data_IF_850844845562
#
_entry.id   IF_850844845562
#
_cell.length_a   1.000
_cell.length_b   1.000
_cell.length_c   1.000
_cell.angle_alpha   90.00
_cell.angle_beta   90.00
_cell.angle_gamma   90.00
#
_symmetry.space_group_name_H-M   'P 1'
#
loop_
_entity.id
_entity.type
_entity.pdbx_description
1 polymer ?
#
# COMPACT_ATOMS: atom_id res chain seq x y z
N UNK A 1 1.12 1.03 30.31
CA UNK A 1 0.72 1.57 28.63
C UNK A 1 -0.80 1.02 28.54
N UNK A 2 -1.35 1.62 27.79
CA UNK A 2 -3.03 1.72 27.61
C UNK A 2 -2.83 0.18 26.42
N UNK A 3 -3.59 -0.81 26.75
CA UNK A 3 -3.58 -1.83 25.82
C UNK A 3 -4.05 -1.83 24.61
N UNK A 4 -4.67 -0.52 23.92
CA UNK A 4 -4.59 0.03 22.50
C UNK A 4 -3.15 0.08 22.10
N UNK A 5 -2.60 0.94 22.79
CA UNK A 5 -0.88 0.84 22.45
C UNK A 5 -0.17 -0.17 22.40
N UNK A 6 -0.44 -0.95 23.41
CA UNK A 6 0.46 -2.41 23.22
C UNK A 6 0.06 -3.36 21.56
N UNK A 7 -1.41 -3.06 21.54
CA UNK A 7 -1.71 -3.61 20.11
C UNK A 7 -1.24 -3.11 19.08
N UNK A 8 -1.22 -2.18 19.13
CA UNK A 8 -1.02 -1.02 18.00
C UNK A 8 1.02 -1.28 17.72
N UNK A 9 1.69 -1.31 18.81
CA UNK A 9 3.31 -1.58 18.67
C UNK A 9 3.14 -2.96 18.41
N UNK A 10 2.70 -4.08 19.01
CA UNK A 10 2.73 -5.49 17.99
C UNK A 10 2.36 -5.84 16.79
N UNK A 11 1.34 -5.09 16.06
CA UNK A 11 1.14 -4.88 14.80
C UNK A 11 2.61 -4.05 13.80
N UNK A 12 2.66 -3.05 14.72
CA UNK A 12 3.94 -2.37 13.79
C UNK A 12 5.26 -3.71 13.85
N UNK A 13 4.79 -4.45 14.83
CA UNK A 13 6.35 -5.42 14.64
C UNK A 13 5.76 -6.44 13.57
N UNK A 14 4.78 -7.30 14.26
CA UNK A 14 4.45 -8.32 13.19
C UNK A 14 4.44 -7.81 11.69
N UNK A 15 3.84 -6.48 11.06
CA UNK A 15 4.06 -6.15 9.66
C UNK A 15 5.32 -5.50 9.67
N UNK A 16 6.56 -5.22 10.33
CA UNK A 16 8.15 -5.08 10.13
C UNK A 16 8.29 -6.26 9.71
N UNK A 17 8.65 -7.33 10.57
CA UNK A 17 8.90 -8.93 10.30
C UNK A 17 8.62 -9.09 9.46
N UNK A 18 7.28 -9.49 8.96
CA UNK A 18 6.66 -9.81 7.92
C UNK A 18 7.50 -9.08 6.47
N UNK A 19 7.79 -7.86 6.59
CA UNK A 19 8.23 -7.16 5.50
C UNK A 19 9.87 -7.34 5.99
N UNK A 20 10.51 -8.06 6.58
CA UNK A 20 11.58 -8.52 6.37
C UNK A 20 11.61 -9.61 5.73
N UNK A 21 10.77 -10.53 6.58
CA UNK A 21 11.06 -12.25 6.35
C UNK A 21 10.57 -12.43 4.65
N UNK A 22 9.57 -11.81 3.68
CA UNK A 22 9.78 -11.14 2.77
C UNK A 22 10.55 -11.26 1.75
N UNK A 23 11.29 -9.95 2.05
CA UNK A 23 12.24 -9.73 1.31
C UNK A 23 13.69 -10.78 1.31
N UNK A 24 14.13 -11.45 2.37
CA UNK A 24 14.73 -12.33 2.52
C UNK A 24 14.51 -13.52 1.88
N UNK A 25 13.20 -13.84 1.36
CA UNK A 25 13.09 -15.03 0.90
C UNK A 25 12.22 -14.60 -0.34
N UNK A 26 12.86 -13.42 -0.98
CA UNK A 26 12.34 -13.07 -1.97
C UNK A 26 11.89 -12.23 -2.77
N UNK A 27 10.95 -11.15 -2.15
CA UNK A 27 10.78 -10.16 -2.55
C UNK A 27 11.57 -9.52 -2.93
N UNK A 28 11.44 -8.06 -3.55
CA UNK A 28 12.43 -7.38 -4.67
C UNK A 28 12.62 -6.44 -3.24
N UNK A 29 14.05 -6.04 -2.63
CA UNK A 29 14.73 -5.23 -2.10
C UNK A 29 14.09 -3.66 -2.01
N UNK A 30 14.22 -3.80 -0.29
CA UNK A 30 13.02 -2.03 -0.23
C UNK A 30 11.56 -2.30 -0.72
N UNK A 31 10.98 -3.62 -1.32
CA UNK A 31 10.14 -3.74 -1.70
C UNK A 31 8.82 -4.35 -0.17
N UNK A 32 9.65 -5.78 0.37
CA UNK A 32 8.73 -6.30 1.32
C UNK A 32 6.86 -6.67 0.95
N UNK A 33 6.28 -5.51 1.62
CA UNK A 33 4.94 -5.30 1.41
C UNK A 33 4.40 -4.17 0.58
N UNK A 34 5.65 -3.90 -0.43
CA UNK A 34 4.82 -2.62 -1.09
C UNK A 34 3.61 -2.56 -2.03
N UNK A 35 2.64 -2.61 -1.53
CA UNK A 35 1.38 -2.30 -2.15
C UNK A 35 1.03 -1.61 -3.41
N UNK A 36 1.55 -0.24 -3.25
CA UNK A 36 1.76 0.11 -5.30
C UNK A 36 2.08 -0.62 -6.13
N UNK A 37 3.27 -1.00 -5.43
CA UNK A 37 4.60 -1.80 -6.20
C UNK A 37 3.77 -3.28 -6.71
N UNK A 38 3.05 -3.87 -5.65
CA UNK A 38 2.55 -4.84 -6.12
C UNK A 38 1.01 -4.88 -6.40
N UNK A 39 0.14 -3.70 -6.76
CA UNK A 39 -1.02 -3.54 -7.69
C UNK A 39 -0.32 -3.35 -9.05
N UNK A 40 0.79 -2.32 -9.10
CA UNK A 40 1.36 -2.50 -10.30
C UNK A 40 1.69 -3.78 -11.41
N UNK A 41 2.62 -4.63 -10.50
CA UNK A 41 2.82 -6.41 -11.06
C UNK A 41 1.93 -6.75 -11.18
N UNK A 42 0.43 -7.03 -10.67
CA UNK A 42 -0.97 -7.45 -11.02
C UNK A 42 -1.01 -6.82 -12.02
N UNK A 43 -1.27 -5.84 -12.10
CA UNK A 43 -2.04 -5.01 -13.37
C UNK A 43 -1.49 -5.88 -14.61
N UNK A 44 0.27 -5.83 -14.15
CA UNK A 44 0.97 -6.05 -15.85
C UNK A 44 1.05 -7.28 -16.00
N UNK A 45 0.54 -8.54 -14.87
CA UNK A 45 0.07 -9.87 -14.78
C UNK A 45 -0.74 -10.09 -15.56
N UNK A 46 -2.04 -9.34 -15.60
CA UNK A 46 -3.30 -8.88 -15.96
C UNK A 46 -3.53 -8.37 -17.18
N UNK A 47 -2.25 -7.92 -17.86
CA UNK A 47 -2.23 -8.16 -19.09
C UNK A 47 -2.52 -6.20 -19.70
N UNK A 48 -2.74 -5.39 -18.46
CA UNK A 48 -2.78 -4.38 -18.45
C UNK A 48 -2.30 -3.43 -18.72
N UNK A 49 -1.05 -3.75 -18.65
CA UNK A 49 -0.23 -3.34 -19.61
C UNK A 49 1.51 -4.05 -19.42
N UNK A 50 2.09 -3.78 -20.85
CA UNK A 50 3.11 -5.22 -21.01
C UNK A 50 4.61 -4.61 -21.17
N UNK A 51 4.94 -3.88 -19.49
CA UNK A 51 6.08 -3.90 -19.40
C UNK A 51 6.91 -5.11 -18.97
N UNK A 52 7.49 -6.21 -19.42
CA UNK A 52 8.44 -7.20 -19.19
C UNK A 52 8.94 -7.73 -18.06
N UNK A 53 9.36 -6.37 -16.90
CA UNK A 53 9.95 -5.82 -15.35
C UNK A 53 9.15 -6.21 -14.57
N UNK A 54 7.90 -6.19 -14.80
CA UNK A 54 6.78 -5.54 -13.89
C UNK A 54 5.47 -6.64 -13.78
N UNK A 55 5.94 -7.89 -14.25
CA UNK A 55 4.39 -8.94 -14.34
C UNK A 55 4.39 -9.74 -13.37
N UNK A 56 3.56 -9.81 -12.74
CA UNK A 56 3.34 -10.76 -11.49
C UNK A 56 2.53 -10.45 -10.70
N UNK A 57 1.53 -11.42 -10.80
CA UNK A 57 0.40 -11.48 -9.90
C UNK A 57 0.46 -11.71 -8.51
N UNK A 58 0.68 -10.61 -7.41
CA UNK A 58 1.28 -10.79 -6.21
C UNK A 58 0.29 -11.32 -5.09
N UNK A 59 0.47 -12.61 -4.51
CA UNK A 59 -0.59 -13.38 -3.58
C UNK A 59 -0.55 -12.67 -2.58
N UNK A 60 0.42 -11.48 -2.00
CA UNK A 60 0.25 -11.04 -0.81
C UNK A 60 -1.09 -9.80 -0.59
N UNK A 61 -1.88 -9.38 -2.08
CA UNK A 61 -2.72 -8.69 -2.57
C UNK A 61 -4.12 -9.35 -1.77
N UNK A 62 -4.33 -10.76 -2.37
CA UNK A 62 -5.48 -11.42 -2.33
C UNK A 62 -5.32 -11.71 -0.72
N UNK A 63 -4.33 -11.62 -0.09
CA UNK A 63 -3.83 -12.13 1.43
C UNK A 63 -4.26 -10.80 2.29
N UNK A 64 -4.10 -9.78 1.95
CA UNK A 64 -4.65 -8.38 2.65
C UNK A 64 -6.50 -8.48 2.50
N UNK A 65 -7.21 -8.31 1.38
CA UNK A 65 -8.20 -8.14 1.20
C UNK A 65 -9.22 -9.38 1.79
N UNK A 66 -8.85 -10.64 1.36
CA UNK A 66 -9.54 -12.18 2.14
C UNK A 66 -9.15 -12.29 3.78
N UNK A 67 -7.48 -11.57 4.05
CA UNK A 67 -7.74 -11.74 5.55
C UNK A 67 -8.23 -10.26 5.95
N UNK A 68 -8.43 -9.49 6.07
CA UNK A 68 -9.38 -8.28 5.93
C UNK A 68 -11.03 -8.46 5.83
N UNK A 69 -11.42 -9.23 4.93
CA UNK A 69 -12.54 -10.04 5.18
C UNK A 69 -12.82 -11.24 5.92
N UNK A 70 -12.43 -11.68 5.99
CA UNK A 70 -12.07 -12.74 7.48
C UNK A 70 -12.57 -12.23 8.65
N UNK A 71 -11.60 -11.45 8.82
CA UNK A 71 -11.40 -10.21 10.01
C UNK A 71 -13.33 -9.84 10.58
N UNK A 72 -13.72 -9.08 9.03
CA UNK A 72 -14.37 -8.12 9.55
C UNK A 72 -15.84 -9.45 9.44
N UNK A 73 -15.82 -10.69 9.09
CA UNK A 73 -16.73 -11.23 9.41
C UNK A 73 -16.72 -12.01 10.94
N UNK A 74 -15.70 -12.52 11.28
CA UNK A 74 -15.53 -12.98 12.34
C UNK A 74 -16.09 -11.95 13.80
N UNK A 75 -15.54 -10.47 13.64
CA UNK A 75 -15.87 -9.77 14.15
C UNK A 75 -16.95 -9.11 14.27
N UNK A 76 -17.78 -9.21 13.23
CA UNK A 76 -19.14 -8.84 12.79
C UNK A 76 -18.75 -7.33 12.37
N UNK A 77 -18.13 -6.81 11.65
CA UNK A 77 -17.89 -5.38 11.58
C UNK A 77 -17.67 -5.39 10.07
N UNK A 78 -18.44 -6.44 9.04
CA UNK A 78 -18.61 -6.38 7.79
C UNK A 78 -19.32 -5.01 7.56
N UNK A 79 -19.29 -4.17 6.58
CA UNK A 79 -20.24 -3.27 6.19
C UNK A 79 -20.19 -3.01 4.87
N UNK A 80 -21.18 -2.83 4.03
CA UNK A 80 -21.39 -2.77 3.12
C UNK A 80 -21.97 -1.49 2.50
N UNK A 81 -21.05 -0.37 2.42
CA UNK A 81 -21.09 0.65 1.97
C UNK A 81 -20.56 1.34 1.32
N UNK A 82 -21.30 1.90 0.18
CA UNK A 82 -21.16 3.08 -0.54
C UNK A 82 -21.58 4.45 -0.81
N UNK A 83 -20.62 5.34 -1.56
CA UNK A 83 -20.82 6.82 -1.41
C UNK A 83 -21.51 7.27 -2.60
N UNK A 84 -22.02 8.29 -2.71
CA UNK A 84 -22.38 8.96 -4.17
C UNK A 84 -21.23 9.69 -5.06
N UNK A 85 -20.29 9.29 -4.98
CA UNK A 85 -19.17 10.15 -5.57
C UNK A 85 -17.96 9.70 -5.85
N UNK A 86 -18.40 8.09 -6.59
CA UNK A 86 -17.46 7.16 -7.43
C UNK A 86 -16.33 7.66 -8.06
N UNK A 87 -16.59 8.70 -9.11
CA UNK A 87 -16.00 9.19 -9.62
C UNK A 87 -14.52 9.93 -9.30
N UNK A 88 -15.00 10.98 -8.15
CA UNK A 88 -14.18 11.92 -7.60
C UNK A 88 -12.91 10.62 -6.83
N UNK A 89 -13.44 9.16 -6.41
CA UNK A 89 -12.49 8.43 -5.49
C UNK A 89 -11.87 7.69 -6.27
N UNK A 90 -12.28 7.23 -7.67
CA UNK A 90 -11.44 6.51 -8.58
C UNK A 90 -10.15 8.15 -9.06
N UNK A 91 -10.96 8.89 -9.06
CA UNK A 91 -9.46 9.80 -9.31
C UNK A 91 -8.55 10.30 -8.55
N UNK A 92 -9.38 10.03 -7.22
CA UNK A 92 -8.21 10.32 -6.47
C UNK A 92 -7.19 9.05 -5.96
N UNK A 93 -7.74 7.91 -6.33
CA UNK A 93 -7.23 6.06 -6.53
C UNK A 93 -6.04 6.49 -7.30
N UNK A 94 -6.38 7.22 -8.82
CA UNK A 94 -5.59 6.91 -10.03
C UNK A 94 -4.30 7.82 -9.83
N UNK A 95 -4.85 9.16 -9.12
CA UNK A 95 -3.96 9.99 -9.02
C UNK A 95 -2.79 9.62 -7.87
N UNK A 96 -3.41 8.79 -6.79
CA UNK A 96 -2.49 8.19 -5.67
C UNK A 96 -1.39 7.43 -5.75
N UNK A 97 -2.11 6.19 -7.48
CA UNK A 97 -1.16 5.43 -7.67
C UNK A 97 -0.24 6.05 -9.16
N UNK A 98 -0.29 7.01 -9.39
CA UNK A 98 0.30 7.97 -10.33
C UNK A 98 1.89 8.26 -9.55
N UNK A 99 1.61 9.15 -8.40
CA UNK A 99 2.34 9.72 -7.27
C UNK A 99 3.29 8.63 -7.04
N UNK A 100 2.62 7.56 -6.65
CA UNK A 100 3.62 6.57 -5.70
C UNK A 100 4.31 5.58 -6.61
N UNK A 101 3.75 5.68 -8.11
CA UNK A 101 4.77 5.16 -9.21
C UNK A 101 6.02 6.12 -9.65
N UNK A 102 5.83 7.69 -9.47
CA UNK A 102 6.84 8.66 -9.55
C UNK A 102 7.98 8.23 -8.43
N UNK A 103 7.51 8.36 -7.01
CA UNK A 103 8.52 7.86 -6.03
C UNK A 103 9.07 6.69 -6.15
N UNK A 104 8.19 6.20 -7.28
CA UNK A 104 9.06 4.07 -7.12
C UNK A 104 8.42 3.65 -5.30
N UNK A 105 7.16 3.75 -4.79
CA UNK A 105 6.81 3.22 -3.72
C UNK A 105 5.73 3.27 -3.28
N UNK A 106 4.99 2.96 -1.70
CA UNK A 106 4.03 3.43 -1.14
C UNK A 106 4.42 3.77 0.15
N UNK A 107 3.26 4.82 1.06
CA UNK A 107 3.64 5.28 2.45
C UNK A 107 4.85 3.92 3.15
N UNK A 108 4.15 2.69 3.07
CA UNK A 108 4.81 1.47 3.94
C UNK A 108 6.23 1.04 2.96
N UNK A 109 6.10 0.99 1.95
CA UNK A 109 7.60 0.69 0.88
C UNK A 109 8.68 2.29 1.88
N UNK A 110 8.53 3.46 1.65
CA UNK A 110 9.07 4.58 1.65
C UNK A 110 9.42 4.20 3.48
N UNK A 111 8.98 3.69 4.71
CA UNK A 111 9.19 3.63 5.66
C UNK A 111 10.27 2.52 5.91
N UNK A 112 10.29 1.30 5.15
CA UNK A 112 10.87 0.19 4.58
C UNK A 112 12.13 0.86 4.20
N UNK A 113 12.10 1.51 3.05
CA UNK A 113 13.41 2.63 2.46
C UNK A 113 14.09 2.94 3.85
N UNK A 114 13.75 4.11 4.74
CA UNK A 114 14.35 4.72 5.68
C UNK A 114 14.89 3.87 6.07
N UNK A 115 14.07 2.34 6.70
CA UNK A 115 14.70 1.38 7.47
C UNK A 115 16.13 0.58 6.87
N UNK A 116 16.25 1.00 5.49
CA UNK A 116 17.69 0.63 4.81
C UNK A 116 18.77 1.39 4.57
N UNK A 117 18.15 2.97 4.87
CA UNK A 117 19.13 3.90 4.75
C UNK A 117 18.86 4.68 4.07
N UNK A 118 17.92 4.89 3.17
CA UNK A 118 17.81 5.45 1.92
C UNK A 118 17.25 6.95 2.21
N UNK A 119 18.01 8.07 2.34
CA UNK A 119 17.72 9.72 2.52
C UNK A 119 16.96 9.93 1.51
N UNK A 120 16.61 9.55 0.12
CA UNK A 120 15.63 10.01 -0.68
C UNK A 120 14.16 9.65 -0.13
N UNK A 121 13.93 8.65 0.33
CA UNK A 121 12.90 7.97 1.48
C UNK A 121 13.02 8.70 2.40
N UNK A 122 13.58 10.13 2.94
CA UNK A 122 13.37 10.96 3.95
C UNK A 122 12.69 11.89 3.17
N UNK A 123 13.14 12.74 2.12
CA UNK A 123 12.86 13.58 1.09
C UNK A 123 11.12 13.34 1.15
N UNK A 124 10.94 12.26 0.49
CA UNK A 124 9.57 11.75 0.44
C UNK A 124 8.40 11.30 1.70
N UNK A 125 9.31 11.07 2.79
CA UNK A 125 8.63 11.19 3.99
C UNK A 125 7.95 13.24 4.41
N UNK A 126 9.04 13.62 4.17
CA UNK A 126 8.82 15.35 4.10
C UNK A 126 7.79 15.75 3.16
N UNK A 127 7.65 15.68 2.31
CA UNK A 127 6.47 15.17 1.19
C UNK A 127 5.67 15.02 1.40
N UNK A 128 5.54 13.53 1.54
CA UNK A 128 4.53 13.08 2.28
C UNK A 128 2.96 14.05 3.61
N UNK A 129 4.16 13.98 4.67
CA UNK A 129 3.89 15.01 6.10
C UNK A 129 3.17 16.70 4.97
N UNK A 130 4.26 16.82 4.83
CA UNK A 130 3.24 18.00 3.61
C UNK A 130 1.61 18.10 2.98
N UNK A 131 1.96 16.91 2.39
CA UNK A 131 0.44 16.75 1.31
C UNK A 131 -0.87 16.43 2.41
N UNK A 132 -0.27 15.82 3.44
CA UNK A 132 -1.12 15.18 4.53
C UNK A 132 -1.82 17.13 5.20
N UNK A 133 -0.88 17.68 5.60
CA UNK A 133 -1.11 18.74 6.05
C UNK A 133 -2.07 19.55 5.43
N UNK A 134 -1.86 20.25 4.44
CA UNK A 134 -2.67 20.52 2.71
C UNK A 134 -3.64 19.99 3.10
N UNK A 135 -3.69 18.30 2.75
CA UNK A 135 -5.09 17.91 3.09
C UNK A 135 -6.30 17.71 3.75
N UNK A 136 -5.72 18.15 5.24
CA UNK A 136 -6.08 18.07 6.49
C UNK A 136 -6.33 19.78 6.58
N UNK A 137 -5.92 20.78 5.93
CA UNK A 137 -6.57 21.86 6.06
C UNK A 137 -7.93 22.05 5.02
N UNK A 138 -7.64 21.46 3.90
CA UNK A 138 -8.97 21.43 3.08
C UNK A 138 -10.15 20.75 4.02
N UNK A 139 -9.54 19.85 4.61
CA UNK A 139 -10.75 18.86 5.44
C UNK A 139 -11.72 19.89 6.63
N UNK A 140 -10.47 20.69 7.09
CA UNK A 140 -10.84 21.31 8.11
C UNK A 140 -11.85 23.15 7.67
N UNK A 141 -11.43 22.94 6.77
CA UNK A 141 -12.66 23.84 5.48
C UNK A 141 -13.72 23.60 5.16
N UNK A 142 -14.22 22.42 5.43
CA UNK A 142 -15.41 21.85 5.19
C UNK A 142 -15.81 20.99 3.92
N UNK A 143 -14.29 20.59 3.38
CA UNK A 143 -14.14 19.40 2.51
C UNK A 143 -14.43 18.32 2.74
N UNK A 144 -15.75 17.53 2.14
CA UNK A 144 -15.95 16.25 2.81
C UNK A 144 -16.30 15.80 1.75
N UNK A 145 -16.35 14.21 1.67
CA UNK A 145 -17.26 14.01 0.73
C UNK A 145 -18.32 13.07 1.15
N UNK A 146 -19.63 13.12 0.34
CA UNK A 146 -20.90 12.91 0.48
C UNK A 146 -20.56 11.77 1.30
N UNK A 147 -22.02 11.95 2.06
CA UNK A 147 -22.25 10.67 2.99
C UNK A 147 -22.48 9.29 2.86
N UNK A 148 -22.38 8.34 3.18
CA UNK A 148 -22.23 7.06 2.46
C UNK A 148 -23.40 6.45 3.09
N UNK A 149 -24.15 5.79 1.95
CA UNK A 149 -25.47 4.88 2.22
C UNK A 149 -24.85 3.24 2.48
N UNK A 150 -25.33 3.02 3.21
CA UNK A 150 -26.06 1.41 3.35
C UNK A 150 -26.37 1.02 2.12
N UNK A 151 -24.90 -0.48 1.59
CA UNK A 151 -26.09 -1.20 0.29
C UNK A 151 -26.13 -2.73 0.78
N UNK A 152 -26.49 -3.25 -0.09
CA UNK A 152 -26.96 -4.71 0.09
C UNK A 152 -25.64 -5.47 0.35
N UNK A 153 -25.83 -6.90 1.35
CA UNK A 153 -24.75 -7.11 1.28
C UNK A 153 -23.81 -7.99 0.41
N UNK A 154 -24.72 -7.88 -1.24
CA UNK A 154 -23.58 -8.36 -2.32
C UNK A 154 -22.54 -7.47 -2.70
N UNK A 155 -22.97 -5.74 -2.66
CA UNK A 155 -22.15 -5.20 -3.21
C UNK A 155 -20.64 -5.21 -2.69
N UNK A 156 -20.59 -5.24 -1.38
CA UNK A 156 -19.69 -5.09 -0.52
C UNK A 156 -18.30 -7.12 -0.82
N UNK A 157 -19.40 -7.56 -0.90
CA UNK A 157 -18.76 -9.45 -1.19
C UNK A 157 -18.25 -9.25 -2.59
N UNK A 158 -18.85 -8.29 -3.78
CA UNK A 158 -18.19 -8.81 -5.33
C UNK A 158 -16.59 -8.24 -4.98
N UNK A 159 -16.26 -7.77 -4.44
CA UNK A 159 -14.74 -7.37 -4.50
C UNK A 159 -14.14 -8.66 -3.58
N UNK A 160 -14.46 -8.76 -2.85
CA UNK A 160 -13.51 -10.05 -1.87
C UNK A 160 -13.57 -11.64 -2.82
N UNK A 161 -14.71 -11.56 -3.13
CA UNK A 161 -15.42 -13.03 -4.26
C UNK A 161 -14.47 -13.12 -5.49
N UNK A 162 -14.24 -11.79 -6.41
CA UNK A 162 -13.38 -11.54 -7.63
C UNK A 162 -12.39 -11.76 -7.21
N UNK A 163 -11.47 -11.51 -5.98
CA UNK A 163 -10.10 -11.24 -5.44
C UNK A 163 -9.95 -13.10 -4.90
N UNK A 164 -10.66 -13.90 -4.95
CA UNK A 164 -10.94 -14.92 -4.55
C UNK A 164 -10.86 -15.96 -5.86
N UNK A 165 -11.71 -15.78 -6.51
CA UNK A 165 -11.46 -16.38 -7.77
C UNK A 165 -10.35 -16.10 -8.73
N UNK A 166 -9.59 -14.88 -8.74
CA UNK A 166 -8.35 -14.77 -9.38
C UNK A 166 -7.40 -15.10 -9.00
N UNK A 167 -7.31 -15.41 -7.19
CA UNK A 167 -6.66 -16.27 -6.27
C UNK A 167 -6.80 -17.61 -6.65
N UNK A 168 -7.99 -18.30 -7.29
CA UNK A 168 -8.27 -19.91 -7.47
C UNK A 168 -7.51 -19.85 -8.80
N UNK A 169 -7.65 -18.89 -9.40
CA UNK A 169 -7.21 -19.41 -11.20
C UNK A 169 -5.72 -19.02 -11.23
N UNK A 170 -4.85 -18.18 -10.41
CA UNK A 170 -3.78 -18.31 -10.42
C UNK A 170 -3.12 -19.52 -9.65
N UNK A 171 -3.84 -20.24 -8.46
CA UNK A 171 -2.93 -21.50 -7.88
C UNK A 171 -3.43 -23.23 -9.18
N UNK A 172 -4.47 -22.92 -9.38
CA UNK A 172 -4.88 -23.52 -10.97
C UNK A 172 -3.90 -23.75 -11.81
N UNK A 173 -3.95 -22.23 -12.34
CA UNK A 173 -3.01 -22.19 -13.65
C UNK A 173 -2.35 -20.78 -13.59
N UNK A 174 -1.18 -20.82 -13.32
CA UNK A 174 -0.67 -19.52 -13.48
C UNK A 174 0.01 -19.13 -15.07
N UNK A 175 -0.05 -19.73 -16.10
CA UNK A 175 0.06 -19.68 -16.82
C UNK A 175 -0.95 -18.37 -17.37
N UNK A 176 -2.10 -19.09 -16.79
CA UNK A 176 -3.02 -17.71 -17.38
C UNK A 176 -2.72 -16.36 -17.02
N UNK A 177 -1.58 -16.19 -16.53
CA UNK A 177 -1.22 -14.10 -16.13
C UNK A 177 0.34 -14.71 -16.67
N UNK A 178 0.55 -13.27 -17.12
CA UNK A 178 2.16 -13.15 -17.41
C UNK A 178 2.65 -13.05 -16.14
N UNK A 179 4.36 -14.10 -16.66
CA UNK A 179 4.83 -13.89 -15.30
C UNK A 179 6.28 -13.48 -16.36
N UNK A 180 7.18 -12.54 -15.24
CA UNK A 180 8.38 -11.88 -15.53
C UNK A 180 9.51 -12.78 -15.72
N UNK A 181 10.36 -12.72 -16.08
CA UNK A 181 11.83 -13.34 -16.38
C UNK A 181 12.80 -12.66 -15.92
N UNK A 182 12.80 -11.67 -15.84
CA UNK A 182 13.89 -10.37 -15.05
C UNK A 182 12.99 -9.12 -14.27
N UNK A 183 13.40 -8.54 -13.87
CA UNK A 183 13.03 -7.50 -13.15
C UNK A 183 11.80 -7.49 -12.02
N UNK A 184 12.23 -6.43 -10.92
CA UNK A 184 11.32 -6.46 -9.95
C UNK A 184 9.91 -7.62 -10.20
N UNK A 185 9.59 -7.97 -11.20
CA UNK A 185 8.10 -9.14 -11.24
C UNK A 185 8.82 -10.50 -10.56
N UNK A 186 9.46 -10.37 -11.41
CA UNK A 186 10.71 -12.03 -11.58
C UNK A 186 11.24 -12.50 -9.77
N UNK A 187 11.04 -11.22 -9.10
CA UNK A 187 11.76 -11.65 -7.52
C UNK A 187 10.33 -11.59 -6.54
N UNK A 188 9.91 -12.74 -6.50
CA UNK A 188 9.20 -12.88 -5.75
C UNK A 188 9.12 -14.16 -4.36
N UNK A 189 8.82 -13.68 -3.12
CA UNK A 189 8.65 -14.82 -2.49
C UNK A 189 7.89 -16.31 -2.86
N UNK A 190 8.07 -17.22 -1.93
CA UNK A 190 7.34 -18.57 -2.18
C UNK A 190 5.46 -17.93 -2.02
N UNK A 191 4.78 -18.51 -2.57
CA UNK A 191 3.48 -18.26 -2.49
C UNK A 191 2.99 -18.29 -1.26
N UNK A 192 2.76 -19.12 -0.58
CA UNK A 192 2.47 -19.78 0.77
C UNK A 192 2.91 -18.66 2.05
N UNK A 193 4.19 -18.26 1.63
CA UNK A 193 4.39 -17.14 2.75
C UNK A 193 3.95 -15.64 2.57
N UNK A 194 4.15 -15.86 1.08
CA UNK A 194 3.35 -14.26 0.53
C UNK A 194 1.73 -14.08 1.15
N UNK A 195 0.97 -15.42 0.77
CA UNK A 195 -0.39 -15.29 1.10
C UNK A 195 -0.38 -15.38 2.96
N UNK A 196 -0.11 -15.79 3.38
CA UNK A 196 0.20 -16.28 4.71
C UNK A 196 0.43 -14.96 5.67
N UNK A 197 1.88 -14.25 5.19
CA UNK A 197 2.06 -12.60 5.67
C UNK A 197 1.11 -11.87 5.39
N UNK A 198 0.38 -11.89 3.70
CA UNK A 198 -0.88 -10.79 3.48
C UNK A 198 -2.07 -11.17 4.15
N UNK A 199 -2.22 -12.24 4.82
CA UNK A 199 -3.43 -12.98 5.43
C UNK A 199 -3.11 -12.23 6.87
N UNK A 200 -2.04 -12.24 7.95
CA UNK A 200 -2.07 -11.68 9.07
C UNK A 200 -2.07 -10.45 8.78
N UNK A 201 -1.46 -9.54 7.89
CA UNK A 201 -1.28 -7.92 8.06
C UNK A 201 -2.67 -7.40 7.68
N UNK A 202 -3.71 -7.95 6.61
CA UNK A 202 -5.22 -7.90 6.50
C UNK A 202 -6.06 -8.04 7.72
N UNK A 203 -5.43 -8.95 8.43
CA UNK A 203 -6.47 -8.97 9.61
C UNK A 203 -5.90 -8.14 10.40
N UNK A 204 -4.59 -7.40 11.06
CA UNK A 204 -4.23 -6.82 11.67
C UNK A 204 -4.44 -5.50 11.33
N UNK A 205 -4.11 -5.06 10.21
CA UNK A 205 -5.15 -3.82 9.29
C UNK A 205 -6.15 -3.61 9.96
N UNK A 206 -7.21 -4.55 9.77
CA UNK A 206 -8.82 -4.49 9.99
C UNK A 206 -8.90 -4.27 11.09
N UNK A 207 -8.35 -4.40 12.12
CA UNK A 207 -8.44 -4.77 13.80
C UNK A 207 -8.20 -3.00 14.37
N UNK A 208 -6.84 -2.71 13.99
CA UNK A 208 -5.73 -1.96 14.58
C UNK A 208 -5.98 -0.37 13.56
N UNK A 209 -6.56 -0.95 12.28
CA UNK A 209 -7.18 0.85 11.98
C UNK A 209 -5.28 1.65 11.29
N UNK A 210 -4.53 0.62 11.30
CA UNK A 210 -2.91 0.72 11.10
C UNK A 210 -2.45 1.64 9.76
N UNK A 211 -2.55 2.84 9.38
CA UNK A 211 -1.97 3.83 8.66
C UNK A 211 -1.50 4.93 8.82
N UNK A 212 -0.29 5.03 7.78
CA UNK A 212 0.23 5.83 7.56
C UNK A 212 -0.05 7.60 7.38
N UNK A 213 -1.07 7.34 6.94
CA UNK A 213 -1.68 8.57 6.13
C UNK A 213 -2.58 8.78 7.87
N UNK A 214 -3.35 7.94 8.24
CA UNK A 214 -3.97 7.96 9.42
C UNK A 214 -2.86 8.59 10.53
N UNK A 215 -1.88 8.24 10.76
CA UNK A 215 -1.14 8.52 11.66
C UNK A 215 -0.88 9.67 11.79
N UNK A 216 -0.21 10.32 10.24
CA UNK A 216 0.09 12.09 10.62
C UNK A 216 -1.21 13.10 10.68
N UNK A 217 -2.13 12.73 9.74
CA UNK A 217 -3.22 13.00 10.37
C UNK A 217 -3.89 13.30 11.62
N UNK A 218 -3.99 12.00 12.84
CA UNK A 218 -4.40 12.05 14.13
C UNK A 218 -2.91 13.02 15.23
N UNK A 219 -2.11 13.13 14.26
CA UNK A 219 -1.39 13.75 14.91
C UNK A 219 -1.66 15.57 14.83
N UNK A 220 -1.49 15.87 13.71
CA UNK A 220 -1.79 17.07 12.89
C UNK A 220 -3.28 17.46 13.83
N UNK A 221 -4.15 16.46 13.64
CA UNK A 221 -5.60 16.86 14.17
C UNK A 221 -5.89 16.97 15.27
N UNK A 222 -5.38 15.83 15.95
CA UNK A 222 -6.05 15.54 17.72
C UNK A 222 -4.76 15.42 18.36
N UNK A 223 -3.43 15.32 18.04
CA UNK A 223 -2.22 15.37 19.12
C UNK A 223 -2.22 13.89 19.22
N UNK A 224 -2.82 12.92 18.79
CA UNK A 224 -2.77 11.29 18.82
C UNK A 224 -1.47 10.91 18.65
N UNK A 225 -0.83 10.74 19.34
CA UNK A 225 0.40 9.78 18.63
C UNK A 225 0.51 8.21 18.65
N UNK A 226 -0.79 7.53 19.14
CA UNK A 226 -0.50 5.91 19.15
C UNK A 226 -0.72 5.66 18.09
N UNK A 227 -0.91 6.15 16.79
CA UNK A 227 -0.31 4.94 15.78
C UNK A 227 0.59 5.11 14.89
N UNK A 228 2.06 6.52 15.35
CA UNK A 228 2.59 6.89 15.26
C UNK A 228 3.71 5.93 16.19
N UNK A 229 3.38 5.50 17.35
CA UNK A 229 4.60 4.56 18.05
C UNK A 229 4.65 2.97 17.49
N UNK A 230 3.27 2.73 16.89
CA UNK A 230 3.34 1.86 15.81
C UNK A 230 3.89 1.81 14.53
N UNK A 231 4.18 2.46 14.18
CA UNK A 231 4.76 3.07 12.72
C UNK A 231 6.23 2.90 13.27
N UNK A 232 6.86 3.69 13.90
CA UNK A 232 7.76 3.35 14.89
C UNK A 232 8.25 2.15 15.21
N UNK A 233 7.98 1.00 16.00
CA UNK A 233 8.14 0.30 16.31
C UNK A 233 8.11 -0.51 14.68
N UNK A 234 7.39 -0.41 13.76
CA UNK A 234 8.08 -1.52 12.42
C UNK A 234 9.08 -0.60 11.57
N UNK A 235 9.49 0.63 11.92
CA UNK A 235 10.84 1.59 11.33
C UNK A 235 11.97 0.82 12.28
N UNK A 236 11.65 0.08 13.53
CA UNK A 236 13.07 0.02 14.17
C UNK A 236 13.25 -1.76 13.98
N UNK A 237 12.15 -2.00 13.76
CA UNK A 237 12.26 -3.53 13.56
C UNK A 237 12.88 -3.56 11.92
N UNK A 238 12.40 -2.80 10.96
CA UNK A 238 13.30 -3.29 9.74
C UNK A 238 14.11 -2.69 10.01
N UNK A 239 15.43 -1.50 10.81
CA UNK A 239 16.47 -1.40 10.75
C UNK A 239 17.39 -2.45 11.48
N UNK A 240 16.51 -3.12 12.60
CA UNK A 240 17.26 -4.07 13.00
C UNK A 240 17.28 -5.43 11.99
N UNK A 241 16.77 -5.47 11.17
CA UNK A 241 16.34 -6.76 10.83
C UNK A 241 17.37 -6.54 9.13
N UNK A 242 17.41 -5.57 8.67
CA UNK A 242 18.38 -4.77 7.90
C UNK A 242 19.88 -4.94 8.27
N UNK A 243 20.13 -4.12 9.86
CA UNK A 243 21.18 -4.73 9.87
C UNK A 243 21.69 -6.28 9.83
N UNK A 244 20.77 -7.36 10.91
CA UNK A 244 21.35 -8.64 10.56
C UNK A 244 21.42 -9.32 9.39
N UNK A 245 20.71 -8.35 8.36
CA UNK A 245 20.94 -9.16 6.82
C UNK A 245 22.07 -8.51 6.23
N UNK A 246 22.81 -7.34 7.05
CA UNK A 246 24.41 -6.73 5.86
C UNK A 246 23.43 -5.87 4.87
N UNK A 247 22.53 -5.31 4.94
CA UNK A 247 21.51 -4.49 3.65
C UNK A 247 21.69 -3.72 3.48
N UNK A 248 22.17 -2.54 4.74
CA UNK A 248 21.94 -1.36 5.04
C UNK A 248 22.80 -0.52 3.98
N UNK A 249 22.62 0.43 3.51
CA UNK A 249 23.11 1.11 2.51
C UNK A 249 23.07 2.76 3.10
N UNK A 250 23.74 3.29 3.88
CA UNK A 250 23.42 4.91 4.02
C UNK A 250 23.64 5.75 2.81
N UNK A 251 22.69 6.57 2.27
CA UNK A 251 23.40 7.35 1.21
C UNK A 251 22.15 7.95 0.18
N UNK A 252 22.20 8.80 -0.37
CA UNK A 252 21.74 8.83 -1.45
C UNK A 252 21.87 7.61 -2.85
N UNK A 253 22.60 7.74 -3.28
CA UNK A 253 22.91 7.07 -4.66
C UNK A 253 23.23 5.50 -4.42
N UNK A 254 22.79 4.55 -5.47
CA UNK A 254 22.86 3.02 -5.29
C UNK A 254 21.95 2.63 -4.58
N UNK A 255 20.48 3.29 -4.73
CA UNK A 255 19.36 2.61 -3.55
C UNK A 255 19.00 1.88 -4.34
N UNK A 256 18.55 0.69 -3.95
CA UNK A 256 17.36 -0.26 -4.85
C UNK A 256 15.96 0.31 -5.49
N UNK A 257 15.75 -0.06 -6.74
CA UNK A 257 14.92 0.66 -7.35
C UNK A 257 13.83 2.24 -6.59
N UNK A 258 15.40 3.12 -6.56
CA UNK A 258 15.13 4.63 -5.98
C UNK A 258 15.71 5.54 -7.19
N UNK A 259 15.18 6.68 -7.43
CA UNK A 259 16.49 7.75 -8.13
C UNK A 259 16.11 9.11 -6.76
N UNK A 260 17.21 9.51 -7.57
CA UNK A 260 17.83 10.52 -6.65
C UNK A 260 17.20 12.07 -7.08
N UNK A 261 16.29 12.23 -7.88
CA UNK A 261 15.54 13.31 -7.38
C UNK A 261 14.47 13.82 -6.52
N UNK A 262 15.10 14.52 -5.45
CA UNK A 262 14.40 14.98 -4.18
C UNK A 262 13.70 15.85 -4.77
N UNK A 263 13.23 16.75 -5.70
CA UNK A 263 12.00 17.29 -5.78
C UNK A 263 10.74 16.56 -6.30
N UNK A 264 11.12 15.82 -7.15
CA UNK A 264 9.95 14.62 -7.37
C UNK A 264 9.79 13.80 -6.92
N UNK A 265 10.26 13.28 -5.77
CA UNK A 265 9.99 12.46 -4.41
C UNK A 265 9.31 13.07 -3.39
N UNK A 266 9.55 14.40 -3.16
CA UNK A 266 8.41 15.13 -2.27
C UNK A 266 7.40 15.67 -3.18
N UNK A 267 7.34 16.04 -4.09
CA UNK A 267 6.10 16.35 -5.14
C UNK A 267 4.81 15.14 -4.99
N UNK A 268 5.68 13.77 -5.55
CA UNK A 268 4.79 12.65 -5.66
C UNK A 268 4.51 12.52 -4.19
N UNK A 269 5.49 12.06 -3.74
CA UNK A 269 4.75 12.12 -1.97
C UNK A 269 3.84 12.83 -1.46
N UNK A 270 3.84 14.64 -1.60
CA UNK A 270 2.92 14.85 -1.40
C UNK A 270 1.68 14.77 -1.67
N UNK A 271 1.39 14.84 -3.18
CA UNK A 271 0.48 13.96 -3.91
C UNK A 271 -0.22 12.94 -3.35
N UNK A 272 0.55 11.93 -2.99
CA UNK A 272 0.02 10.23 -2.37
C UNK A 272 -0.44 11.11 -0.84
N UNK A 273 -0.03 11.82 -0.23
CA UNK A 273 -0.73 12.45 1.22
C UNK A 273 -2.10 13.14 0.97
N UNK A 274 -2.02 13.96 0.08
CA UNK A 274 -3.25 14.76 -0.44
C UNK A 274 -4.37 13.66 -0.29
N UNK A 275 -4.08 12.83 -1.66
CA UNK A 275 -5.42 11.87 -2.30
C UNK A 275 -5.93 11.50 -0.83
N UNK A 276 -4.47 10.86 -0.46
CA UNK A 276 -4.83 9.47 0.53
C UNK A 276 -5.62 10.54 1.77
N UNK A 277 -5.50 11.86 2.12
CA UNK A 277 -6.07 12.21 2.81
C UNK A 277 -7.70 12.33 2.80
N UNK A 278 -7.87 12.52 1.35
CA UNK A 278 -9.39 12.91 0.71
C UNK A 278 -9.88 11.39 0.76
N UNK A 279 -9.46 9.95 0.42
CA UNK A 279 -9.83 9.11 0.31
C UNK A 279 -9.61 8.21 1.98
N UNK A 280 -9.08 8.77 2.90
CA UNK A 280 -9.29 8.28 3.95
C UNK A 280 -8.09 6.81 4.27
N UNK A 281 -7.02 6.99 3.37
CA UNK A 281 -6.31 5.86 3.59
C UNK A 281 -5.05 5.62 2.58
N UNK A 282 -3.96 5.05 3.10
CA UNK A 282 -3.09 4.56 1.76
C UNK A 282 -3.65 3.33 0.75
N UNK A 283 -2.66 2.88 0.05
CA UNK A 283 -2.67 1.91 -0.90
C UNK A 283 -3.58 0.39 0.11
N UNK A 284 -2.27 0.57 1.14
CA UNK A 284 -2.80 -0.62 2.04
C UNK A 284 -3.94 -0.68 2.66
N UNK A 285 -4.74 0.83 3.33
CA UNK A 285 -5.72 0.63 3.83
C UNK A 285 -6.94 0.79 3.06
N UNK A 286 -6.46 1.26 1.87
CA UNK A 286 -7.95 0.87 0.97
C UNK A 286 -7.90 -0.69 0.23
N UNK A 287 -6.81 -1.49 0.33
CA UNK A 287 -7.62 -2.82 0.09
C UNK A 287 -7.77 -3.16 1.10
N UNK A 288 -7.40 -2.92 2.74
CA UNK A 288 -8.23 -4.10 3.73
C UNK A 288 -9.91 -3.34 4.38
N UNK A 289 -9.97 -1.94 3.48
CA UNK A 289 -11.18 -0.98 3.38
C UNK A 289 -12.20 -1.87 2.65
N UNK A 290 -11.60 -2.42 1.49
CA UNK A 290 -12.11 -3.32 0.19
C UNK A 290 -12.77 -4.43 1.03
N UNK A 291 -11.96 -4.79 1.68
CA UNK A 291 -12.16 -6.02 1.98
C UNK A 291 -13.36 -6.29 3.01
N UNK A 292 -13.45 -5.18 3.96
CA UNK A 292 -14.60 -4.88 5.21
C UNK A 292 -15.89 -4.80 4.00
N UNK A 293 -15.83 -4.48 2.87
CA UNK A 293 -17.21 -4.59 2.34
C UNK A 293 -17.39 -3.09 1.75
N UNK A 294 -16.31 -2.10 2.23
CA UNK A 294 -16.26 -0.86 1.35
C UNK A 294 -16.22 -0.49 0.15
N UNK A 295 -17.38 -0.12 -0.78
CA UNK A 295 -17.67 -0.12 -2.21
C UNK A 295 -16.45 1.20 -2.37
N UNK A 296 -16.45 2.00 -1.49
CA UNK A 296 -16.20 3.33 -2.22
C UNK A 296 -14.68 3.24 -2.13
N UNK A 297 -13.74 2.25 -1.35
CA UNK A 297 -12.16 1.84 -1.28
C UNK A 297 -12.12 0.76 -2.37
N UNK A 298 -13.06 0.12 -2.88
CA UNK A 298 -13.21 -0.64 -3.47
C UNK A 298 -12.81 -0.15 -5.60
N UNK A 299 -13.72 1.20 -5.75
CA UNK A 299 -13.42 1.97 -6.81
C UNK A 299 -12.65 2.85 -6.66
N UNK A 300 -11.57 3.20 -5.46
CA UNK A 300 -10.45 4.05 -5.16
C UNK A 300 -9.19 2.62 -5.55
N UNK A 301 -9.45 1.53 -4.81
CA UNK A 301 -8.95 0.56 -5.65
C UNK A 301 -8.89 0.01 -6.81
N UNK A 302 -10.15 0.38 -7.93
CA UNK A 302 -9.92 0.54 -9.28
C UNK A 302 -9.47 1.38 -10.21
N UNK A 303 -9.38 2.84 -9.37
CA UNK A 303 -8.29 3.45 -9.63
C UNK A 303 -6.96 3.47 -9.45
N UNK A 304 -6.46 3.22 -8.55
CA UNK A 304 -5.24 2.63 -8.55
C UNK A 304 -4.98 1.39 -9.28
N UNK A 305 -5.41 0.49 -9.40
CA UNK A 305 -5.23 -0.58 -10.68
C UNK A 305 -4.93 0.28 -12.22
N UNK A 306 -6.07 1.13 -12.14
CA UNK A 306 -6.09 1.82 -13.53
C UNK A 306 -5.08 2.70 -13.55
N UNK A 307 -4.54 3.57 -13.11
CA UNK A 307 -3.52 4.57 -12.45
C UNK A 307 -2.30 3.66 -12.47
N UNK A 308 -1.96 2.37 -12.50
CA UNK A 308 -0.74 1.69 -12.45
C UNK A 308 -0.85 1.34 -14.00
N UNK A 309 -1.64 0.50 -14.47
CA UNK A 309 -1.75 0.32 -16.30
C UNK A 309 -1.13 1.32 -17.06
N UNK A 310 -2.13 2.52 -16.79
CA UNK A 310 -1.58 4.28 -17.11
C UNK A 310 -0.36 4.72 -17.37
N UNK A 311 0.26 4.70 -15.96
CA UNK A 311 1.86 4.80 -15.77
C UNK A 311 2.34 4.25 -16.36
N UNK A 312 2.53 3.39 -16.71
CA UNK A 312 3.53 2.24 -17.65
C UNK A 312 2.98 1.88 -19.10
N UNK A 313 2.08 1.54 -19.53
CA UNK A 313 1.61 2.10 -20.87
C UNK A 313 2.15 3.57 -21.55
N UNK A 314 1.88 4.32 -20.80
CA UNK A 314 2.54 6.15 -20.93
C UNK A 314 3.46 6.63 -20.62
N UNK A 315 4.49 5.31 -20.01
CA UNK A 315 5.98 5.65 -19.25
C UNK A 315 6.12 7.14 -18.35
N UNK A 316 4.96 6.85 -18.37
CA UNK A 316 4.90 8.00 -16.46
C UNK A 316 5.35 7.71 -15.55
N UNK A 317 6.00 6.01 -15.10
CA UNK A 317 6.57 5.26 -14.43
C UNK A 317 7.94 5.75 -14.49
N UNK A 318 8.48 6.23 -13.10
CA UNK A 318 9.69 6.62 -13.29
C UNK A 318 10.42 5.75 -12.98
N UNK A 319 11.88 5.27 -13.13
CA UNK A 319 13.06 4.13 -13.17
C UNK A 319 13.91 4.78 -12.16
N UNK A 320 14.85 3.83 -11.56
CA UNK A 320 16.24 4.32 -10.74
C UNK A 320 17.29 4.86 -11.98
N UNK A 321 16.96 5.18 -13.30
CA UNK A 321 18.40 6.00 -13.71
C UNK A 321 17.64 7.59 -13.63
N UNK A 322 16.36 7.86 -13.55
CA UNK A 322 15.21 9.11 -13.26
C UNK A 322 14.06 8.98 -13.54
N UNK A 323 13.76 10.30 -12.87
CA UNK A 323 12.04 10.81 -13.72
C UNK A 323 12.08 10.59 -14.58
N UNK A 324 10.49 10.04 -15.38
CA UNK A 324 10.81 10.11 -16.98
C UNK A 324 10.79 11.15 -17.55
#
# INVERSE_FOLDING_TARGET
MSATKIIIIISGIIIGISAVVLGIYGNPPNMGVCVACFIRDSAGSMGLHNTETVQYLRPEIFGFILGSFGAAVIFKEFQSKAGSAPVIRFTLGFLMMAGCLVFLGCPLRMILRIGAGDLNAVVGLFGLVAGIGIGSLFIKKGFSLPRNYQQSAAEGLILPAVCLVLFVLFIIDSSIFKSSVKGPGAAHAPVWMAITAGLIIGVIIQRTRFCFIGMAKNIFLSRNYTMAIGVLALLLVVIAGNMLTGKINIGFDNQPIAHNDGLWNFLSMSLVGLCGVFITGCPLRQLANAGQGNTDAAVSVLGMLTGAAFAHNFSYASSPAGVT
#
